data_IF_560541988054
#
_entry.id   IF_560541988054
#
_cell.length_a   1.000
_cell.length_b   1.000
_cell.length_c   1.000
_cell.angle_alpha   90.00
_cell.angle_beta   90.00
_cell.angle_gamma   90.00
#
_symmetry.space_group_name_H-M   'P 1'
#
loop_
_entity.id
_entity.type
_entity.pdbx_description
1 polymer ?
#
# COMPACT_ATOMS: atom_id res chain seq x y z
N UNK A 1 12.93 9.00 5.87
CA UNK A 1 13.72 7.53 5.56
C UNK A 1 14.75 7.35 6.13
N UNK A 2 14.92 8.58 7.26
CA UNK A 2 16.12 8.26 7.72
C UNK A 2 16.62 7.38 9.16
N UNK A 3 15.49 6.73 9.31
CA UNK A 3 15.10 5.56 10.55
C UNK A 3 15.88 4.11 9.55
N UNK A 4 15.36 4.08 8.46
CA UNK A 4 15.26 2.71 7.78
C UNK A 4 16.99 2.37 7.80
N UNK A 5 16.88 1.06 7.48
CA UNK A 5 18.61 0.46 7.74
C UNK A 5 18.79 0.73 5.99
N UNK A 6 20.65 1.27 5.67
CA UNK A 6 20.98 1.62 4.58
C UNK A 6 21.05 0.42 3.75
N UNK A 7 20.71 0.64 2.20
CA UNK A 7 20.91 -0.81 1.93
C UNK A 7 19.98 -0.34 0.85
N UNK A 8 19.64 -1.28 -0.34
CA UNK A 8 19.34 -1.08 -1.97
C UNK A 8 17.71 -1.83 -1.48
N UNK A 9 16.73 -0.61 -2.21
CA UNK A 9 15.30 -1.17 -2.00
C UNK A 9 14.51 -0.92 -2.69
N UNK A 10 13.50 -1.75 -3.05
CA UNK A 10 12.49 -1.43 -4.59
C UNK A 10 11.53 -0.92 -3.45
N UNK A 11 11.04 0.67 -4.44
CA UNK A 11 10.17 1.98 -3.52
C UNK A 11 8.73 1.72 -4.79
N UNK A 12 7.91 0.71 -3.76
CA UNK A 12 6.40 0.23 -4.62
C UNK A 12 5.52 1.99 -4.48
N UNK A 13 5.42 2.52 -5.06
CA UNK A 13 4.53 3.55 -5.23
C UNK A 13 3.27 3.02 -6.04
N UNK A 14 1.76 3.58 -5.26
CA UNK A 14 0.61 3.32 -6.04
C UNK A 14 -0.44 3.97 -5.84
N UNK A 15 -1.17 3.99 -6.67
CA UNK A 15 -2.61 4.92 -6.53
C UNK A 15 -3.63 3.26 -7.07
N UNK A 16 -4.53 3.55 -6.21
CA UNK A 16 -5.85 2.61 -6.72
C UNK A 16 -7.39 3.67 -7.02
N UNK A 17 -7.40 3.34 -8.14
CA UNK A 17 -8.99 3.95 -8.53
C UNK A 17 -10.33 2.94 -8.02
N UNK A 18 -11.24 3.90 -7.05
CA UNK A 18 -12.31 2.88 -6.76
C UNK A 18 -13.36 3.54 -7.45
N UNK A 19 -13.61 3.89 -9.04
CA UNK A 19 -14.82 4.74 -9.44
C UNK A 19 -15.86 3.39 -10.05
N UNK A 20 -15.38 1.98 -9.77
CA UNK A 20 -16.51 0.73 -9.91
C UNK A 20 -15.75 -0.15 -8.54
N UNK A 21 -15.23 0.20 -7.97
CA UNK A 21 -15.06 -0.38 -6.56
C UNK A 21 -16.45 -0.76 -6.12
N UNK A 22 -17.36 -0.56 -6.33
CA UNK A 22 -18.79 -1.21 -5.52
C UNK A 22 -19.44 -2.05 -6.37
N UNK A 23 -18.61 -2.70 -7.28
CA UNK A 23 -18.61 -4.00 -8.12
C UNK A 23 -17.84 -4.79 -7.90
N UNK A 24 -17.53 -6.27 -7.97
CA UNK A 24 -16.57 -7.36 -7.79
C UNK A 24 -15.62 -6.95 -8.72
N UNK A 25 -13.97 -7.02 -8.43
CA UNK A 25 -13.12 -6.90 -8.53
C UNK A 25 -13.07 -5.06 -9.96
N UNK A 26 -13.67 -4.54 -9.65
CA UNK A 26 -14.37 -2.69 -9.75
C UNK A 26 -13.20 -1.68 -9.43
N UNK A 27 -11.96 -2.44 -8.45
CA UNK A 27 -10.98 -1.62 -7.95
C UNK A 27 -9.75 -1.69 -8.55
N UNK A 28 -8.87 -0.58 -9.38
CA UNK A 28 -8.13 -0.46 -10.39
C UNK A 28 -6.52 -0.63 -9.73
N UNK A 29 -5.71 -1.24 -9.13
CA UNK A 29 -4.46 -0.67 -9.32
C UNK A 29 -3.51 -0.38 -9.58
N UNK A 30 -2.59 0.63 -9.72
CA UNK A 30 -1.75 1.11 -10.70
C UNK A 30 -0.21 1.41 -9.86
N UNK A 31 0.19 -0.17 -9.55
CA UNK A 31 1.20 -0.25 -8.87
C UNK A 31 2.83 0.65 -9.90
N UNK A 32 3.76 1.14 -9.29
CA UNK A 32 4.77 1.85 -9.93
C UNK A 32 6.18 1.16 -9.07
N UNK A 33 7.55 0.71 -9.83
CA UNK A 33 8.45 0.37 -8.85
C UNK A 33 9.54 1.35 -9.34
N UNK A 34 10.19 1.55 -7.67
CA UNK A 34 11.61 2.24 -8.63
C UNK A 34 12.73 1.97 -7.59
N UNK A 35 13.45 1.57 -8.10
CA UNK A 35 15.09 1.29 -6.84
C UNK A 35 15.91 2.11 -6.98
N UNK A 36 15.59 2.31 -5.54
CA UNK A 36 16.69 3.31 -4.56
C UNK A 36 17.54 2.84 -3.67
N UNK A 37 18.71 4.01 -3.59
CA UNK A 37 19.50 3.21 -2.41
C UNK A 37 18.87 4.41 -1.30
N UNK A 38 18.89 3.56 0.28
CA UNK A 38 18.88 4.65 1.24
C UNK A 38 20.26 4.82 1.92
N UNK A 39 20.59 6.50 2.09
CA UNK A 39 22.00 6.41 2.67
C UNK A 39 21.63 6.61 4.05
N UNK A 40 22.51 7.21 5.14
CA UNK A 40 22.18 7.46 6.32
C UNK A 40 22.69 6.75 7.70
N UNK A 41 22.22 7.06 8.26
CA UNK A 41 22.46 6.37 9.94
C UNK A 41 21.74 5.49 10.39
N UNK A 42 20.48 5.66 9.67
CA UNK A 42 19.12 4.36 9.99
C UNK A 42 19.45 3.06 10.34
N UNK A 43 18.72 2.57 11.20
CA UNK A 43 19.35 0.88 11.87
C UNK A 43 17.57 0.12 12.11
N UNK A 44 16.74 0.67 11.74
CA UNK A 44 15.69 0.29 12.13
C UNK A 44 15.09 -1.24 11.01
N UNK A 45 14.78 -2.05 11.02
CA UNK A 45 14.60 -3.01 9.86
C UNK A 45 12.64 -3.48 10.73
N UNK A 46 12.39 -4.59 9.42
CA UNK A 46 11.28 -4.34 9.14
C UNK A 46 10.61 -5.44 8.61
N UNK A 47 9.53 -6.69 9.64
CA UNK A 47 9.17 -7.64 8.12
C UNK A 47 8.58 -6.73 7.40
N UNK A 48 8.43 -7.60 5.65
CA UNK A 48 7.68 -7.29 4.99
C UNK A 48 6.30 -7.98 4.45
N UNK A 49 5.12 -8.02 4.05
CA UNK A 49 4.13 -8.59 3.17
C UNK A 49 4.74 -8.61 1.65
N UNK A 50 4.50 -9.88 1.28
CA UNK A 50 4.54 -10.47 -0.47
C UNK A 50 3.56 -9.42 -0.74
N UNK A 51 4.15 -9.41 -1.94
CA UNK A 51 3.85 -8.04 -3.22
C UNK A 51 2.11 -9.11 -3.11
N UNK A 52 1.93 -10.27 -3.38
CA UNK A 52 0.81 -11.18 -3.75
C UNK A 52 0.17 -11.11 -2.39
N UNK A 53 0.25 -10.75 -1.68
CA UNK A 53 -0.26 -11.26 0.15
C UNK A 53 -1.04 -9.44 -0.03
N UNK A 54 -0.47 -8.32 -0.45
CA UNK A 54 -0.97 -7.39 -0.42
C UNK A 54 -1.83 -6.69 -0.20
N UNK A 55 -3.18 -7.43 -0.56
CA UNK A 55 -4.55 -7.03 -1.11
C UNK A 55 -5.50 -8.57 -1.35
N UNK A 56 -6.71 -8.42 -0.70
CA UNK A 56 -7.62 -9.28 -1.27
C UNK A 56 -8.75 -8.52 -2.02
N UNK A 57 -9.03 -9.72 -3.17
CA UNK A 57 -10.57 -8.84 -3.59
C UNK A 57 -12.09 -8.64 -2.49
N UNK A 58 -11.85 -8.41 -1.79
CA UNK A 58 -13.01 -8.53 -0.59
C UNK A 58 -12.64 -7.86 0.93
N UNK A 59 -11.42 -7.58 0.66
CA UNK A 59 -11.02 -5.82 1.46
C UNK A 59 -11.90 -4.79 1.45
N UNK A 60 -12.14 -4.30 2.78
CA UNK A 60 -13.27 -3.47 2.76
C UNK A 60 -12.71 -1.88 2.03
N UNK A 61 -11.30 -1.61 1.73
CA UNK A 61 -10.92 -0.45 1.19
C UNK A 61 -10.96 -0.90 -0.64
N UNK A 62 -10.99 -2.28 -0.76
CA UNK A 62 -10.74 -2.97 -2.36
C UNK A 62 -12.19 -3.07 -2.90
N UNK A 63 -13.02 -3.77 -2.18
CA UNK A 63 -14.64 -3.83 -2.48
C UNK A 63 -15.60 -2.52 -1.80
N UNK A 64 -15.71 -1.32 -2.01
CA UNK A 64 -15.60 -0.42 -0.86
C UNK A 64 -16.31 0.77 -2.41
N UNK A 65 -17.59 0.97 -1.77
CA UNK A 65 -18.72 2.02 -2.64
C UNK A 65 -18.75 3.17 -1.91
N UNK A 66 -17.77 4.59 -3.00
CA UNK A 66 -17.40 5.63 -3.20
C UNK A 66 -18.61 6.71 -3.21
N UNK A 67 -19.35 5.98 -3.59
CA UNK A 67 -20.65 6.83 -4.12
C UNK A 67 -21.70 6.63 -2.78
N UNK A 68 -21.82 6.33 -1.74
CA UNK A 68 -22.26 6.24 -0.51
C UNK A 68 -21.50 6.64 0.61
N UNK A 69 -22.47 7.45 1.64
CA UNK A 69 -21.74 8.77 2.76
C UNK A 69 -21.23 7.68 3.30
N UNK A 70 -19.54 7.94 3.49
CA UNK A 70 -19.16 7.53 4.23
C UNK A 70 -18.00 8.44 5.29
N UNK A 71 -17.86 8.10 6.92
CA UNK A 71 -17.05 8.83 7.12
C UNK A 71 -15.22 8.58 7.54
N UNK A 72 -15.16 6.94 7.39
CA UNK A 72 -13.66 6.92 7.58
C UNK A 72 -13.62 5.90 5.96
N UNK A 73 -12.13 5.78 5.19
CA UNK A 73 -12.09 4.55 3.97
C UNK A 73 -10.70 4.27 4.86
N UNK A 74 -10.96 2.93 4.61
CA UNK A 74 -10.17 1.93 5.37
C UNK A 74 -9.41 1.45 4.31
N UNK A 75 -8.06 1.90 4.23
CA UNK A 75 -6.80 2.00 3.47
C UNK A 75 -6.47 0.43 3.48
N UNK A 76 -6.46 -0.49 2.17
CA UNK A 76 -6.19 -1.54 2.45
C UNK A 76 -4.60 -1.85 2.43
N UNK A 77 -4.57 -2.86 2.81
CA UNK A 77 -2.78 -3.64 2.58
C UNK A 77 -2.02 -3.56 4.73
N UNK A 78 -1.05 -3.66 4.66
CA UNK A 78 -0.69 -3.99 6.14
C UNK A 78 -0.64 -2.97 6.82
N UNK A 79 -0.72 -3.17 8.02
CA UNK A 79 -0.27 -1.57 8.96
C UNK A 79 0.83 -0.58 8.82
N UNK A 80 0.87 0.28 8.96
CA UNK A 80 1.65 1.39 8.30
C UNK A 80 2.84 0.99 9.51
N UNK A 81 4.11 1.11 8.73
CA UNK A 81 5.25 1.35 9.62
C UNK A 81 5.54 2.48 10.11
N UNK A 82 5.56 2.57 11.69
CA UNK A 82 5.96 3.80 12.50
C UNK A 82 7.46 3.73 12.75
N UNK A 83 7.86 4.63 12.21
CA UNK A 83 9.67 4.71 12.53
C UNK A 83 9.85 5.67 14.15
#
# INVERSE_FOLDING_TARGET
MRLINVQNYVFRHEFIALPLANQPNGAQAYPKCLNIEITGSGTKTRSGTLGTELYKADDPGIAFNPYEPFTNYPMPGPVLFIG
#
